data_IF_733255297264
#
_entry.id   IF_733255297264
#
_cell.length_a   1.000
_cell.length_b   1.000
_cell.length_c   1.000
_cell.angle_alpha   90.00
_cell.angle_beta   90.00
_cell.angle_gamma   90.00
#
_symmetry.space_group_name_H-M   'P 1'
#
loop_
_entity.id
_entity.type
_entity.pdbx_description
1 polymer ?
#
# COMPACT_ATOMS: atom_id res chain seq x y z
N UNK A 1 -7.14 -3.91 -4.64
CA UNK A 1 -5.55 -3.80 -4.00
C UNK A 1 -5.02 -2.91 -4.82
N UNK A 2 -4.49 -2.39 -2.94
CA UNK A 2 -3.47 -1.12 -3.63
C UNK A 2 -2.40 -1.66 -3.34
N UNK A 3 -1.88 -0.87 -4.25
CA UNK A 3 0.00 -1.05 -5.03
C UNK A 3 0.65 -0.08 -3.49
N UNK A 4 1.13 -1.79 -2.92
CA UNK A 4 1.98 -1.46 -1.28
C UNK A 4 3.12 -0.12 -1.62
N UNK A 5 2.81 0.89 -0.62
CA UNK A 5 3.92 1.62 -0.40
C UNK A 5 5.36 1.24 -0.36
N UNK A 6 6.68 1.00 -0.78
CA UNK A 6 7.65 0.62 -0.19
C UNK A 6 7.89 1.15 1.68
N UNK A 7 8.00 0.39 2.15
CA UNK A 7 8.53 1.12 3.54
C UNK A 7 10.13 1.93 3.28
N UNK A 8 9.30 3.40 3.63
CA UNK A 8 10.51 4.29 3.81
C UNK A 8 11.49 4.00 4.79
N UNK A 9 12.91 3.46 4.36
CA UNK A 9 14.15 4.02 4.62
C UNK A 9 14.50 5.77 4.15
N UNK A 10 14.58 6.14 5.58
CA UNK A 10 14.61 8.01 4.73
C UNK A 10 16.29 7.53 4.16
N UNK A 11 16.78 7.80 2.60
CA UNK A 11 17.73 7.97 2.28
C UNK A 11 17.68 9.00 1.59
N UNK A 12 18.43 10.41 1.92
CA UNK A 12 18.70 12.00 1.26
C UNK A 12 19.17 11.60 0.04
N UNK A 13 18.66 11.53 -1.16
CA UNK A 13 19.63 11.77 -2.47
C UNK A 13 18.40 12.88 -3.29
N UNK A 14 18.33 13.95 -3.13
CA UNK A 14 17.87 14.79 -3.75
C UNK A 14 18.65 14.93 -5.15
N UNK A 15 18.76 14.45 -6.37
CA UNK A 15 18.88 15.36 -7.62
C UNK A 15 17.80 15.43 -8.35
N UNK A 16 17.59 16.65 -7.87
CA UNK A 16 16.65 17.45 -8.59
C UNK A 16 17.15 18.33 -10.04
N UNK A 17 17.08 17.52 -11.01
CA UNK A 17 17.40 18.43 -12.45
C UNK A 17 15.82 19.38 -13.55
N UNK A 18 16.63 20.70 -12.87
CA UNK A 18 15.93 21.94 -13.91
C UNK A 18 15.10 23.25 -13.25
N UNK A 19 16.08 23.53 -13.83
CA UNK A 19 16.08 25.14 -14.56
C UNK A 19 16.26 26.70 -13.29
N UNK A 20 16.70 27.19 -13.47
CA UNK A 20 16.62 29.05 -13.18
C UNK A 20 18.05 29.16 -13.07
N UNK A 21 18.32 29.89 -14.56
CA UNK A 21 19.11 30.42 -14.73
C UNK A 21 19.13 32.60 -14.10
N UNK A 22 20.15 32.81 -13.98
CA UNK A 22 20.12 34.21 -13.87
C UNK A 22 19.54 35.37 -12.49
N UNK A 23 21.08 35.65 -11.94
CA UNK A 23 20.93 37.15 -11.57
C UNK A 23 21.57 37.08 -10.32
N UNK A 24 22.49 38.29 -10.81
CA UNK A 24 24.02 38.93 -9.69
C UNK A 24 23.09 39.31 -8.52
N UNK A 25 24.32 39.40 -7.76
CA UNK A 25 24.17 40.11 -6.36
C UNK A 25 25.16 39.63 -5.47
N UNK A 26 26.12 40.39 -5.28
CA UNK A 26 27.03 40.35 -3.64
C UNK A 26 27.40 39.37 -2.79
N UNK A 27 28.47 39.03 -3.36
CA UNK A 27 29.91 38.42 -1.64
C UNK A 27 29.94 39.53 -0.63
N UNK A 28 30.04 39.67 0.55
CA UNK A 28 30.14 39.94 1.66
C UNK A 28 30.74 39.23 2.75
N UNK A 29 32.20 39.95 2.59
CA UNK A 29 32.78 38.98 3.29
C UNK A 29 33.05 40.17 4.85
N UNK A 30 33.27 39.60 5.90
CA UNK A 30 33.17 40.57 7.17
C UNK A 30 32.64 39.60 8.83
N UNK A 31 34.34 39.04 9.53
CA UNK A 31 34.83 39.80 10.61
C UNK A 31 33.73 39.12 11.78
N UNK A 32 34.49 38.02 12.34
CA UNK A 32 35.00 38.56 13.77
C UNK A 32 34.32 39.11 14.69
N UNK A 33 34.27 38.29 16.28
CA UNK A 33 33.78 38.40 17.40
C UNK A 33 32.41 38.98 18.03
N UNK A 34 31.67 37.34 18.16
CA UNK A 34 30.86 37.71 19.42
C UNK A 34 30.93 36.13 20.07
N UNK A 35 30.97 35.57 21.34
CA UNK A 35 30.83 35.01 22.21
C UNK A 35 29.10 35.31 22.15
N UNK A 36 28.48 33.87 22.22
CA UNK A 36 26.84 33.82 23.05
C UNK A 36 26.83 32.16 22.98
N UNK A 37 26.28 31.49 23.83
CA UNK A 37 25.98 30.29 24.30
C UNK A 37 25.64 29.12 23.11
N UNK A 38 26.11 27.87 22.93
CA UNK A 38 25.55 26.71 21.90
C UNK A 38 24.36 26.45 22.54
N UNK A 39 23.60 25.97 21.57
CA UNK A 39 22.07 25.08 21.48
C UNK A 39 22.50 23.93 21.32
N UNK A 40 23.13 23.15 22.22
CA UNK A 40 23.29 21.62 21.82
C UNK A 40 22.05 21.17 21.38
N UNK A 41 21.68 20.27 20.43
CA UNK A 41 20.83 19.78 19.84
C UNK A 41 20.41 19.62 18.04
N UNK A 42 21.61 19.43 18.20
CA UNK A 42 21.06 18.41 16.28
C UNK A 42 22.32 17.65 16.06
N UNK A 43 21.95 16.09 16.81
CA UNK A 43 23.16 15.12 16.65
C UNK A 43 22.72 13.90 16.78
N UNK A 44 21.38 13.44 16.82
CA UNK A 44 21.33 11.87 17.95
C UNK A 44 20.54 11.14 16.50
N UNK A 45 20.25 11.48 15.21
CA UNK A 45 19.22 10.30 14.51
C UNK A 45 20.18 9.21 13.56
N UNK A 46 21.53 9.61 13.64
CA UNK A 46 21.78 8.61 12.48
C UNK A 46 22.60 7.60 13.83
N UNK A 47 22.80 7.95 14.99
CA UNK A 47 23.42 6.96 16.16
C UNK A 47 22.27 6.22 16.31
N UNK A 48 21.08 6.52 16.60
CA UNK A 48 19.76 5.46 16.90
C UNK A 48 19.63 4.31 15.80
N UNK A 49 19.87 4.43 14.49
CA UNK A 49 20.15 3.75 13.12
C UNK A 49 21.10 2.73 13.34
N UNK A 50 22.03 3.11 13.83
CA UNK A 50 23.38 2.25 13.59
C UNK A 50 23.39 1.27 15.36
N UNK A 51 22.89 1.96 16.25
CA UNK A 51 22.83 0.98 17.44
C UNK A 51 21.45 -0.20 17.60
N UNK A 52 20.49 0.20 17.06
CA UNK A 52 19.43 -0.49 16.53
C UNK A 52 19.85 -1.67 15.66
N UNK A 53 20.84 -1.55 14.37
CA UNK A 53 21.62 -2.45 13.77
C UNK A 53 22.26 -3.63 14.18
N UNK A 54 23.57 -2.79 15.44
CA UNK A 54 24.25 -3.58 16.20
C UNK A 54 23.79 -4.20 17.13
N UNK A 55 22.49 -3.98 18.04
CA UNK A 55 21.47 -4.55 18.64
C UNK A 55 21.21 -5.71 17.93
N UNK A 56 20.66 -5.44 16.63
CA UNK A 56 19.98 -6.81 15.68
C UNK A 56 20.71 -8.04 15.30
N UNK A 57 22.93 -7.57 14.69
CA UNK A 57 23.35 -8.90 14.63
C UNK A 57 23.78 -8.98 15.98
N UNK A 58 23.96 -8.42 17.27
CA UNK A 58 24.24 -8.91 18.01
C UNK A 58 23.01 -10.13 18.86
N UNK A 59 22.05 -10.07 19.01
CA UNK A 59 21.15 -10.79 19.01
C UNK A 59 20.92 -11.97 18.31
N UNK A 60 21.51 -12.40 17.16
CA UNK A 60 21.53 -13.40 16.54
C UNK A 60 23.07 -13.95 16.52
N UNK A 61 24.10 -13.49 16.94
CA UNK A 61 25.39 -14.10 16.86
C UNK A 61 26.08 -14.35 18.39
N UNK A 62 25.39 -13.27 19.28
CA UNK A 62 25.82 -13.40 20.82
C UNK A 62 24.90 -12.59 21.35
N UNK A 63 24.08 -13.00 21.97
CA UNK A 63 23.16 -12.42 22.86
C UNK A 63 23.53 -11.97 23.86
N UNK A 64 24.83 -12.36 25.09
CA UNK A 64 25.37 -11.99 25.65
C UNK A 64 24.35 -11.92 27.22
N UNK A 65 23.25 -12.30 27.37
CA UNK A 65 22.37 -12.35 27.84
C UNK A 65 22.60 -13.20 29.38
N UNK A 66 22.92 -14.36 28.90
CA UNK A 66 23.34 -15.38 30.15
C UNK A 66 25.00 -15.79 29.94
N UNK A 67 26.03 -15.83 31.04
CA UNK A 67 27.02 -16.64 30.54
C UNK A 67 27.14 -17.89 30.28
N UNK A 68 26.39 -18.99 30.04
CA UNK A 68 26.17 -20.01 29.95
C UNK A 68 25.71 -20.37 28.55
N UNK A 69 25.26 -21.73 28.56
CA UNK A 69 25.01 -22.63 27.51
C UNK A 69 23.16 -21.75 26.56
N UNK A 70 22.60 -21.46 28.03
CA UNK A 70 21.14 -20.86 27.77
C UNK A 70 21.23 -19.82 26.65
N UNK A 71 22.44 -19.04 26.54
CA UNK A 71 22.90 -17.99 25.24
C UNK A 71 23.02 -18.42 23.80
N UNK A 72 23.40 -19.47 23.77
CA UNK A 72 23.37 -19.91 22.45
C UNK A 72 21.94 -21.01 21.96
N UNK A 73 21.43 -20.76 22.58
CA UNK A 73 19.82 -21.71 22.39
C UNK A 73 19.37 -20.37 22.14
N UNK A 74 19.30 -19.12 23.09
CA UNK A 74 18.42 -18.08 22.71
C UNK A 74 18.84 -17.52 21.78
N UNK A 75 20.89 -17.75 21.10
CA UNK A 75 21.04 -17.30 19.63
C UNK A 75 20.32 -18.32 18.65
N UNK A 76 20.01 -19.41 18.34
CA UNK A 76 19.04 -20.21 18.09
C UNK A 76 17.81 -19.89 17.69
N UNK A 77 16.92 -19.45 18.57
CA UNK A 77 15.76 -18.69 18.80
C UNK A 77 15.63 -17.86 18.46
N UNK A 78 16.48 -16.68 18.65
CA UNK A 78 16.59 -15.70 18.22
C UNK A 78 16.71 -15.61 16.42
N UNK A 79 17.63 -16.63 15.83
CA UNK A 79 17.78 -16.73 14.35
C UNK A 79 16.53 -17.46 14.29
N UNK A 80 16.06 -17.98 14.33
CA UNK A 80 14.65 -18.76 14.09
C UNK A 80 13.47 -17.70 14.20
N UNK A 81 13.53 -16.51 15.08
CA UNK A 81 12.59 -15.61 14.87
C UNK A 81 12.81 -14.76 13.70
N UNK A 82 14.18 -14.45 13.64
CA UNK A 82 14.54 -13.37 12.41
C UNK A 82 14.17 -14.34 11.06
N UNK A 83 14.40 -15.63 11.04
CA UNK A 83 13.76 -16.20 9.80
C UNK A 83 12.35 -16.33 9.68
N UNK A 84 11.21 -16.15 10.61
CA UNK A 84 10.31 -16.22 10.74
C UNK A 84 9.68 -14.78 9.99
N UNK A 85 10.36 -13.62 10.68
CA UNK A 85 10.22 -12.04 10.01
C UNK A 85 9.44 -11.68 11.21
N UNK A 86 9.53 -12.47 12.34
CA UNK A 86 8.15 -11.80 13.41
C UNK A 86 8.55 -12.37 14.81
N UNK A 87 8.81 -11.77 15.46
CA UNK A 87 9.19 -11.99 17.18
C UNK A 87 10.29 -10.62 17.96
N UNK A 88 10.71 -11.20 18.78
CA UNK A 88 10.96 -10.29 19.52
C UNK A 88 12.44 -10.74 20.37
N UNK A 89 13.85 -10.49 19.62
CA UNK A 89 15.50 -11.33 19.86
C UNK A 89 15.29 -10.43 21.51
N UNK A 90 16.18 -10.83 22.29
CA UNK A 90 16.74 -10.22 23.41
C UNK A 90 18.71 -10.47 23.26
N UNK A 91 18.74 -9.46 23.31
CA UNK A 91 20.69 -9.62 24.06
C UNK A 91 20.55 -8.73 24.97
N UNK A 92 22.08 -8.41 25.55
CA UNK A 92 22.69 -7.57 26.57
C UNK A 92 22.27 -5.89 26.17
N UNK A 93 21.98 -5.52 24.72
CA UNK A 93 22.04 -4.21 24.52
C UNK A 93 20.92 -4.32 24.16
N UNK A 94 19.78 -4.70 25.00
CA UNK A 94 18.31 -4.76 25.10
C UNK A 94 17.66 -5.52 24.45
N UNK A 95 15.77 -5.31 24.02
CA UNK A 95 15.07 -6.49 23.31
C UNK A 95 14.97 -5.46 21.61
N UNK A 96 15.13 -6.84 20.60
CA UNK A 96 14.90 -6.52 19.32
C UNK A 96 13.85 -7.03 18.53
N UNK A 97 12.98 -6.17 18.10
CA UNK A 97 12.15 -6.12 17.36
C UNK A 97 11.99 -6.73 15.46
N UNK A 98 11.97 -8.15 15.51
CA UNK A 98 12.48 -8.98 14.16
C UNK A 98 10.94 -8.46 13.09
N UNK A 99 11.26 -7.52 11.82
CA UNK A 99 9.70 -7.35 10.89
C UNK A 99 10.06 -8.28 9.70
N UNK A 100 9.20 -8.49 8.81
CA UNK A 100 9.11 -9.04 7.52
C UNK A 100 10.07 -9.01 6.57
N UNK A 101 10.33 -7.37 7.05
CA UNK A 101 11.79 -7.03 5.83
C UNK A 101 13.03 -6.97 6.31
N UNK A 102 13.03 -7.82 7.57
CA UNK A 102 14.72 -7.91 7.57
C UNK A 102 15.60 -8.92 6.56
N UNK A 103 16.39 -8.97 6.60
CA UNK A 103 17.60 -9.37 5.45
C UNK A 103 17.58 -11.07 5.71
N UNK A 104 16.85 -11.83 7.10
CA UNK A 104 17.30 -13.33 7.43
C UNK A 104 15.78 -13.87 7.16
N UNK A 105 15.04 -13.34 7.15
CA UNK A 105 13.59 -13.58 6.64
C UNK A 105 13.64 -14.13 5.48
N UNK A 106 13.07 -15.41 5.54
CA UNK A 106 13.22 -16.74 4.62
C UNK A 106 11.57 -16.58 4.11
N UNK A 107 10.68 -16.69 5.09
CA UNK A 107 9.39 -16.40 4.19
C UNK A 107 8.98 -15.99 3.10
N UNK A 108 9.52 -15.76 2.63
CA UNK A 108 9.19 -14.80 0.99
C UNK A 108 9.21 -15.86 -0.09
N UNK A 109 7.62 -15.69 -0.82
CA UNK A 109 7.30 -16.13 -1.82
C UNK A 109 6.94 -15.26 -2.92
N UNK A 110 6.70 -15.68 -4.06
CA UNK A 110 5.86 -14.61 -4.82
C UNK A 110 4.70 -15.37 -5.39
N UNK A 111 3.70 -14.52 -5.10
CA UNK A 111 2.25 -15.06 -5.68
C UNK A 111 1.45 -13.60 -7.19
N UNK A 112 0.60 -14.40 -8.03
CA UNK A 112 0.16 -13.95 -9.09
C UNK A 112 -0.93 -12.71 -9.15
N UNK A 113 -1.10 -11.78 -9.11
CA UNK A 113 -2.20 -10.96 -9.13
C UNK A 113 -2.37 -10.19 -10.75
N UNK A 114 -4.03 -10.39 -10.19
CA UNK A 114 -4.18 -9.58 -12.26
C UNK A 114 -4.41 -8.29 -12.20
N UNK A 115 -4.22 -7.78 -13.10
CA UNK A 115 -3.79 -6.33 -13.27
C UNK A 115 -5.53 -5.86 -13.68
N UNK A 116 -5.95 -4.51 -12.90
CA UNK A 116 -6.26 -3.90 -13.14
C UNK A 116 -7.07 -3.88 -15.04
N UNK A 117 -8.59 -4.30 -15.31
CA UNK A 117 -9.16 -4.62 -16.57
C UNK A 117 -9.31 -2.94 -16.81
N UNK A 118 -9.97 -2.22 -15.71
CA UNK A 118 -10.67 -1.10 -16.67
C UNK A 118 -9.70 0.16 -17.02
N UNK A 119 -10.55 1.08 -17.57
CA UNK A 119 -9.91 1.62 -18.84
C UNK A 119 -9.73 3.03 -17.55
N UNK A 120 -8.95 4.21 -17.84
CA UNK A 120 -9.36 5.96 -17.74
C UNK A 120 -10.95 6.36 -17.81
N UNK A 121 -11.31 5.93 -18.79
CA UNK A 121 -12.67 6.37 -19.28
C UNK A 121 -14.02 6.07 -18.30
N UNK A 122 -13.58 4.29 -17.53
CA UNK A 122 -14.77 4.10 -17.04
C UNK A 122 -14.42 5.06 -14.98
N UNK A 123 -13.48 5.65 -15.45
CA UNK A 123 -13.82 6.56 -13.99
C UNK A 123 -13.97 5.80 -12.79
N UNK A 124 -13.17 4.65 -12.41
CA UNK A 124 -13.12 3.86 -11.33
C UNK A 124 -12.05 4.83 -10.72
N UNK A 125 -12.35 4.59 -9.16
CA UNK A 125 -11.24 5.01 -8.58
C UNK A 125 -11.50 4.30 -6.78
N UNK A 126 -10.35 3.77 -6.53
CA UNK A 126 -10.25 3.14 -5.83
C UNK A 126 -10.31 3.83 -4.00
N UNK A 127 -10.79 3.69 -3.04
CA UNK A 127 -10.89 4.20 -1.81
C UNK A 127 -10.80 3.38 -0.84
N UNK A 128 -9.45 3.10 -0.07
CA UNK A 128 -9.21 1.94 1.26
C UNK A 128 -9.60 3.17 2.43
N UNK A 129 -10.53 2.40 3.29
CA UNK A 129 -11.18 3.10 4.30
C UNK A 129 -10.82 1.98 5.55
N UNK A 130 -10.34 2.34 7.06
CA UNK A 130 -10.27 1.84 7.92
C UNK A 130 -11.38 1.72 8.76
N UNK A 131 -12.60 1.33 7.83
CA UNK A 131 -13.79 0.75 8.65
C UNK A 131 -14.18 -0.94 7.99
N UNK A 132 -15.22 -1.48 8.72
CA UNK A 132 -15.68 -2.64 8.41
C UNK A 132 -16.88 -2.52 7.31
N UNK A 133 -16.75 -3.27 6.32
CA UNK A 133 -17.85 -2.96 5.25
C UNK A 133 -19.10 -3.09 5.29
N UNK A 134 -19.61 -3.50 6.03
CA UNK A 134 -21.08 -3.54 7.27
C UNK A 134 -21.42 -2.31 7.62
N UNK A 135 -20.18 -1.37 8.97
CA UNK A 135 -20.70 -0.53 8.79
C UNK A 135 -20.75 1.08 7.86
N UNK A 136 -20.45 0.69 6.44
CA UNK A 136 -20.48 1.83 5.45
C UNK A 136 -22.15 2.06 4.95
N UNK A 137 -22.26 3.09 5.18
CA UNK A 137 -23.77 3.43 4.84
C UNK A 137 -23.49 4.21 3.28
N UNK A 138 -24.19 3.76 2.48
CA UNK A 138 -24.06 4.04 0.87
C UNK A 138 -24.21 5.74 0.53
N UNK A 139 -25.34 6.14 1.63
CA UNK A 139 -26.33 7.19 1.72
C UNK A 139 -24.66 8.72 2.07
N UNK A 140 -24.27 8.00 3.18
CA UNK A 140 -23.09 8.93 3.81
C UNK A 140 -21.89 9.17 3.02
N UNK A 141 -21.40 8.32 2.35
CA UNK A 141 -20.44 8.52 1.34
C UNK A 141 -20.96 9.19 0.47
N UNK A 142 -22.07 9.17 -0.36
CA UNK A 142 -22.25 10.00 -1.36
C UNK A 142 -22.36 11.02 -0.88
N UNK A 143 -23.10 11.22 0.04
CA UNK A 143 -23.32 12.72 0.58
C UNK A 143 -21.61 13.44 0.60
N UNK A 144 -20.51 13.05 1.46
CA UNK A 144 -19.76 12.95 1.80
C UNK A 144 -18.55 13.37 0.65
N UNK A 145 -18.53 12.51 -0.50
CA UNK A 145 -18.23 13.14 -1.73
C UNK A 145 -18.68 14.51 -2.42
N UNK A 146 -20.11 14.09 -2.19
CA UNK A 146 -20.69 15.40 -3.08
C UNK A 146 -20.51 16.60 -2.59
N UNK A 147 -20.37 16.73 -0.71
CA UNK A 147 -19.86 17.66 -0.52
C UNK A 147 -18.13 18.15 -0.56
N UNK A 148 -17.90 17.14 -0.88
CA UNK A 148 -16.28 16.86 -1.36
C UNK A 148 -16.00 17.68 -3.04
N UNK A 149 -16.92 17.39 -3.89
CA UNK A 149 -17.01 18.31 -5.23
C UNK A 149 -17.43 19.21 -5.11
N UNK A 150 -18.02 20.28 -4.18
CA UNK A 150 -18.38 21.44 -3.80
C UNK A 150 -20.12 22.03 -4.09
N UNK A 151 -20.49 20.88 -3.59
CA UNK A 151 -22.24 20.41 -4.28
C UNK A 151 -22.86 20.86 -4.98
N UNK A 152 -21.97 20.84 -6.36
CA UNK A 152 -22.22 21.09 -7.50
C UNK A 152 -23.50 19.90 -8.27
N UNK A 153 -24.65 20.16 -8.46
CA UNK A 153 -25.76 19.56 -8.59
C UNK A 153 -25.31 18.60 -9.97
N UNK A 154 -24.02 19.52 -11.31
CA UNK A 154 -23.70 18.77 -11.85
C UNK A 154 -22.94 17.17 -11.99
N UNK A 155 -22.33 17.00 -10.54
CA UNK A 155 -21.83 15.91 -10.17
C UNK A 155 -22.46 14.92 -9.33
N UNK A 156 -22.79 13.97 -9.83
CA UNK A 156 -22.97 12.86 -9.17
C UNK A 156 -22.13 11.44 -8.54
N UNK A 157 -22.08 11.25 -7.57
CA UNK A 157 -20.92 10.44 -6.66
C UNK A 157 -21.69 8.99 -6.69
N UNK A 158 -21.37 7.82 -7.78
CA UNK A 158 -21.79 6.76 -7.47
C UNK A 158 -20.98 6.05 -6.93
N UNK A 159 -21.37 4.55 -6.08
CA UNK A 159 -20.33 3.73 -5.94
C UNK A 159 -20.69 2.31 -6.57
N UNK A 160 -19.64 1.85 -7.36
CA UNK A 160 -19.75 0.49 -7.87
C UNK A 160 -19.71 -0.47 -7.06
N UNK A 161 -19.02 -0.70 -6.06
CA UNK A 161 -18.42 -1.77 -5.15
C UNK A 161 -17.59 -1.64 -3.81
N UNK A 162 -18.39 -2.21 -2.98
CA UNK A 162 -18.07 -2.16 -1.38
C UNK A 162 -17.05 -3.60 -1.12
N UNK A 163 -15.71 -3.48 -1.42
CA UNK A 163 -14.91 -4.38 -1.00
C UNK A 163 -14.69 -5.26 0.57
N UNK A 164 -14.69 -5.89 0.99
CA UNK A 164 -14.33 -5.81 2.35
C UNK A 164 -12.79 -6.68 1.65
N UNK A 165 -11.74 -6.10 2.64
CA UNK A 165 -10.48 -6.42 2.82
C UNK A 165 -9.87 -6.92 4.16
N UNK A 166 -10.42 -6.73 4.91
CA UNK A 166 -10.49 -7.34 6.52
C UNK A 166 -11.31 -7.06 7.50
N UNK A 167 -11.05 -7.12 8.74
CA UNK A 167 -12.62 -6.99 9.38
C UNK A 167 -12.75 -5.34 10.26
N UNK A 168 -11.41 -4.96 9.93
CA UNK A 168 -11.17 -3.35 10.15
C UNK A 168 -11.45 -2.31 8.79
N UNK A 169 -11.12 -3.16 7.32
CA UNK A 169 -10.42 -2.33 6.56
C UNK A 169 -11.75 -2.84 5.39
N UNK A 170 -11.74 -1.72 4.61
CA UNK A 170 -12.80 -2.10 3.01
C UNK A 170 -12.20 -1.30 1.96
N UNK A 171 -12.44 -1.39 1.03
CA UNK A 171 -12.30 -0.77 -0.26
C UNK A 171 -13.59 -0.23 -1.11
N UNK A 172 -13.79 0.95 -0.90
CA UNK A 172 -14.92 1.63 -2.03
C UNK A 172 -14.51 1.87 -3.19
N UNK A 173 -14.95 1.31 -4.24
CA UNK A 173 -15.16 1.74 -5.96
C UNK A 173 -15.71 2.63 -6.02
N UNK A 174 -15.64 4.12 -6.13
CA UNK A 174 -16.67 4.79 -6.81
C UNK A 174 -16.23 5.33 -7.88
N UNK A 175 -16.98 6.50 -8.93
CA UNK A 175 -17.13 7.15 -9.94
C UNK A 175 -17.63 8.28 -9.72
N UNK A 176 -17.40 9.06 -10.63
CA UNK A 176 -18.61 10.31 -10.75
C UNK A 176 -19.00 10.66 -11.97
N UNK A 177 -20.18 11.03 -12.20
CA UNK A 177 -21.04 11.08 -13.30
C UNK A 177 -20.90 12.94 -13.52
N UNK A 178 -20.58 13.36 -14.17
CA UNK A 178 -20.79 14.72 -14.79
C UNK A 178 -21.88 14.85 -16.32
N UNK A 179 -22.90 15.89 -15.80
CA UNK A 179 -23.94 16.19 -16.54
C UNK A 179 -23.51 17.63 -17.74
N UNK A 180 -23.49 17.87 -18.38
CA UNK A 180 -22.57 18.44 -19.34
C UNK A 180 -23.91 19.65 -19.48
N UNK A 181 -23.50 20.71 -19.80
CA UNK A 181 -24.92 21.60 -20.32
C UNK A 181 -25.33 21.42 -21.86
N UNK A 182 -24.97 20.66 -22.64
CA UNK A 182 -25.38 20.01 -23.44
C UNK A 182 -26.43 18.97 -23.42
N UNK A 183 -27.01 18.73 -22.04
CA UNK A 183 -27.57 17.63 -21.79
C UNK A 183 -27.06 16.30 -21.84
N UNK A 184 -25.78 15.83 -21.65
CA UNK A 184 -25.09 14.67 -22.19
C UNK A 184 -24.72 14.02 -20.76
N UNK A 185 -24.26 13.08 -20.75
CA UNK A 185 -23.56 12.37 -19.33
C UNK A 185 -22.04 12.01 -19.49
N UNK A 186 -21.43 12.30 -19.00
CA UNK A 186 -20.13 11.62 -19.09
C UNK A 186 -19.49 11.32 -17.95
N UNK A 187 -18.46 10.24 -17.75
CA UNK A 187 -17.46 9.72 -15.76
C UNK A 187 -16.25 10.78 -16.20
N UNK A 188 -16.03 11.18 -15.07
CA UNK A 188 -14.62 12.12 -14.66
C UNK A 188 -13.84 10.59 -14.91
N UNK A 189 -12.38 11.22 -15.69
CA UNK A 189 -11.15 10.07 -15.83
C UNK A 189 -10.69 9.80 -14.59
N UNK A 190 -11.01 8.53 -14.15
CA UNK A 190 -9.95 8.13 -12.89
C UNK A 190 -8.42 8.37 -12.58
N UNK A 191 -7.68 8.76 -13.70
CA UNK A 191 -6.65 9.20 -13.10
C UNK A 191 -6.67 10.85 -12.64
N UNK A 192 -7.91 11.72 -13.23
CA UNK A 192 -8.15 13.37 -12.94
C UNK A 192 -8.85 13.20 -11.34
N UNK A 193 -9.72 12.06 -11.25
CA UNK A 193 -10.52 12.25 -9.96
C UNK A 193 -9.10 11.72 -8.71
N UNK A 194 -8.65 10.83 -9.06
CA UNK A 194 -7.62 10.05 -8.20
C UNK A 194 -6.56 11.64 -7.78
N UNK A 195 -6.33 11.71 -8.73
CA UNK A 195 -5.62 13.19 -8.28
C UNK A 195 -6.06 14.46 -7.51
N UNK A 196 -7.29 14.65 -8.17
CA UNK A 196 -8.33 15.58 -7.52
C UNK A 196 -8.36 15.37 -5.67
N UNK A 197 -8.92 13.75 -5.74
CA UNK A 197 -9.39 13.14 -4.42
C UNK A 197 -7.33 13.18 -3.27
N UNK A 198 -6.53 13.43 -3.91
CA UNK A 198 -5.31 12.85 -3.43
C UNK A 198 -4.64 14.46 -3.09
N UNK A 199 -5.45 15.42 -3.54
CA UNK A 199 -4.71 16.91 -3.15
C UNK A 199 -4.74 17.14 -1.66
N UNK A 200 -3.90 17.24 -0.87
CA UNK A 200 -3.47 17.75 0.37
C UNK A 200 -4.67 18.37 0.80
N UNK A 201 -5.95 19.09 0.66
CA UNK A 201 -7.26 19.77 1.71
C UNK A 201 -7.94 18.73 1.39
N UNK A 202 -8.29 18.01 0.16
CA UNK A 202 -9.45 16.80 -0.13
C UNK A 202 -9.01 15.42 0.75
N UNK A 203 -7.95 15.53 0.67
CA UNK A 203 -7.49 14.20 1.26
C UNK A 203 -7.27 14.34 2.88
N UNK A 204 -7.30 15.35 3.50
CA UNK A 204 -7.64 15.74 4.80
C UNK A 204 -9.25 15.47 4.92
N UNK A 205 -9.63 15.89 4.39
CA UNK A 205 -11.09 15.99 4.28
C UNK A 205 -11.52 14.36 4.17
N UNK A 206 -11.21 13.79 2.98
CA UNK A 206 -11.74 11.91 3.53
C UNK A 206 -11.30 11.62 4.35
N UNK A 207 -10.08 11.50 5.24
CA UNK A 207 -9.18 11.17 6.22
C UNK A 207 -10.35 11.34 7.49
N UNK A 208 -10.71 12.53 7.90
CA UNK A 208 -11.65 12.81 9.15
C UNK A 208 -12.99 12.45 8.78
N UNK A 209 -13.55 12.66 7.35
CA UNK A 209 -15.41 12.50 7.58
C UNK A 209 -15.02 10.88 6.79
N UNK A 210 -14.35 9.86 6.18
CA UNK A 210 -14.41 8.58 5.87
C UNK A 210 -13.73 7.96 6.26
N UNK A 211 -12.45 8.36 6.89
CA UNK A 211 -11.62 7.54 7.62
C UNK A 211 -10.69 6.61 6.04
N UNK A 212 -10.41 7.28 5.19
CA UNK A 212 -9.55 7.44 4.08
C UNK A 212 -8.45 7.40 4.41
N UNK A 213 -7.64 5.95 4.02
CA UNK A 213 -5.82 6.37 4.29
C UNK A 213 -5.59 5.84 2.93
N UNK A 214 -5.96 5.61 1.72
CA UNK A 214 -5.08 5.78 0.80
C UNK A 214 -6.29 5.46 -0.76
N UNK A 215 -6.15 6.53 -1.37
CA UNK A 215 -7.15 6.85 -2.67
C UNK A 215 -5.82 6.46 -4.05
N UNK A 216 -6.58 5.22 -5.17
CA UNK A 216 -5.54 4.95 -6.20
C UNK A 216 -6.81 5.03 -7.45
N UNK A 217 -6.45 5.63 -8.16
CA UNK A 217 -7.03 5.08 -9.59
C UNK A 217 -7.04 3.71 -9.86
N UNK A 218 -8.29 3.14 -10.48
CA UNK A 218 -8.04 1.91 -10.94
C UNK A 218 -7.87 1.55 -12.36
N UNK A 219 -6.88 2.12 -12.60
CA UNK A 219 -6.62 1.87 -14.08
C UNK A 219 -5.73 0.96 -14.76
N UNK A 220 -5.46 0.42 -15.25
CA UNK A 220 -4.47 -0.57 -16.34
C UNK A 220 -3.24 0.19 -16.09
N UNK A 221 -2.00 -0.19 -15.64
CA UNK A 221 -0.56 0.61 -15.80
C UNK A 221 0.04 0.04 -16.94
N UNK A 222 0.35 1.59 -17.21
CA UNK A 222 1.17 1.92 -18.46
C UNK A 222 2.67 0.46 -19.03
N UNK A 223 2.47 -0.17 -19.75
CA UNK A 223 3.77 -0.44 -20.36
C UNK A 223 5.02 -0.21 -19.84
N UNK A 224 5.47 0.92 -19.56
CA UNK A 224 6.86 1.22 -18.72
C UNK A 224 6.80 1.39 -17.69
N UNK A 225 5.22 1.82 -17.03
CA UNK A 225 5.15 0.98 -15.31
C UNK A 225 5.53 -0.63 -15.24
N UNK A 226 4.63 -1.13 -16.12
CA UNK A 226 5.27 -2.25 -15.76
C UNK A 226 6.08 -2.86 -15.57
N UNK A 227 7.25 -2.27 -16.85
CA UNK A 227 8.40 -2.91 -16.89
C UNK A 227 9.27 -2.25 -15.94
N UNK A 228 9.36 -1.14 -15.27
CA UNK A 228 10.10 -0.30 -14.22
C UNK A 228 9.56 -1.28 -12.71
N UNK A 229 8.39 -2.04 -12.55
CA UNK A 229 7.98 -2.55 -11.69
C UNK A 229 8.72 -4.03 -11.70
N UNK A 230 8.84 -5.05 -12.82
CA UNK A 230 9.28 -6.15 -13.08
C UNK A 230 10.61 -5.96 -13.36
N UNK A 231 11.60 -4.59 -13.10
CA UNK A 231 13.21 -4.89 -13.33
C UNK A 231 13.36 -4.44 -11.83
N UNK A 232 12.77 -3.84 -11.11
CA UNK A 232 13.04 -3.61 -9.65
C UNK A 232 12.38 -4.31 -8.64
N UNK A 233 13.23 -5.97 -8.41
CA UNK A 233 12.41 -6.51 -7.43
C UNK A 233 12.14 -5.83 -5.87
N UNK A 234 11.33 -6.24 -5.25
CA UNK A 234 10.98 -5.73 -3.98
C UNK A 234 11.90 -5.79 -2.58
N UNK A 235 12.23 -4.87 -2.20
CA UNK A 235 13.51 -5.16 -1.12
C UNK A 235 12.84 -6.42 -0.23
N UNK A 236 14.27 -7.03 -0.54
CA UNK A 236 14.50 -8.42 0.05
C UNK A 236 14.04 -9.43 -0.37
N UNK A 237 13.56 -9.65 -1.50
CA UNK A 237 13.26 -10.55 -2.46
C UNK A 237 14.26 -11.11 -2.71
N UNK A 238 14.97 -12.59 -2.75
CA UNK A 238 15.84 -12.53 -4.06
C UNK A 238 16.09 -12.62 -5.31
N UNK A 239 17.08 -11.82 -6.01
CA UNK A 239 16.75 -11.68 -7.24
C UNK A 239 16.29 -13.11 -8.10
N UNK A 240 16.96 -14.11 -7.88
CA UNK A 240 16.75 -15.42 -8.54
C UNK A 240 15.22 -15.66 -8.63
N UNK A 241 14.99 -15.96 -7.34
CA UNK A 241 13.19 -16.05 -7.45
C UNK A 241 12.43 -14.98 -7.96
N UNK A 242 12.56 -13.82 -7.92
CA UNK A 242 11.94 -12.49 -8.70
C UNK A 242 12.15 -13.13 -10.21
N UNK A 243 13.28 -13.87 -10.83
CA UNK A 243 13.30 -13.65 -12.16
C UNK A 243 12.57 -14.83 -12.58
N UNK A 244 12.93 -16.00 -11.24
CA UNK A 244 11.89 -17.35 -11.70
C UNK A 244 10.44 -17.23 -11.82
N UNK A 245 10.11 -16.32 -10.83
CA UNK A 245 8.42 -16.09 -11.07
C UNK A 245 7.99 -15.59 -12.14
N UNK A 246 8.97 -14.78 -12.75
CA UNK A 246 8.67 -13.60 -13.59
C UNK A 246 8.91 -14.88 -14.69
N UNK A 247 9.54 -15.91 -14.90
CA UNK A 247 9.64 -16.69 -16.13
C UNK A 247 8.59 -17.52 -16.22
N UNK A 248 8.06 -17.95 -14.87
CA UNK A 248 6.90 -19.04 -14.61
C UNK A 248 5.55 -18.30 -14.47
N UNK A 249 5.21 -17.24 -14.61
CA UNK A 249 4.09 -16.44 -14.91
C UNK A 249 3.48 -17.40 -15.83
N UNK A 250 1.76 -18.07 -15.09
CA UNK A 250 1.11 -18.26 -16.23
C UNK A 250 0.46 -17.52 -17.21
N UNK A 251 0.46 -16.18 -16.93
CA UNK A 251 -0.43 -15.31 -18.19
C UNK A 251 0.48 -13.94 -17.85
N UNK A 252 1.62 -13.47 -18.64
CA UNK A 252 2.14 -12.73 -18.24
C UNK A 252 1.32 -11.17 -18.70
N UNK A 253 0.33 -11.28 -19.67
CA UNK A 253 -0.44 -10.03 -19.88
C UNK A 253 -1.15 -9.63 -19.12
N UNK A 254 -1.82 -10.63 -17.85
CA UNK A 254 -2.92 -10.45 -17.05
C UNK A 254 -2.43 -10.72 -15.69
N UNK A 255 -1.62 -11.35 -15.89
CA UNK A 255 -0.89 -11.57 -14.05
C UNK A 255 0.53 -10.73 -13.92
N UNK A 256 0.00 -9.78 -12.33
CA UNK A 256 1.25 -9.88 -12.22
C UNK A 256 2.37 -10.37 -11.19
N UNK A 257 3.52 -11.06 -10.99
CA UNK A 257 4.39 -11.35 -9.78
C UNK A 257 4.31 -10.17 -8.70
N UNK A 258 3.99 -10.65 -7.67
CA UNK A 258 3.56 -10.10 -6.27
C UNK A 258 4.42 -10.69 -5.18
N UNK A 259 5.31 -9.79 -4.28
CA UNK A 259 5.75 -10.75 -3.40
C UNK A 259 5.06 -10.51 -2.41
N UNK A 260 5.00 -11.61 -1.63
CA UNK A 260 4.37 -12.35 -0.45
C UNK A 260 5.73 -12.25 0.50
N UNK A 261 5.65 -12.05 2.03
CA UNK A 261 6.19 -11.72 2.85
C UNK A 261 5.96 -11.67 3.97
N UNK A 262 6.86 -13.00 4.61
CA UNK A 262 5.78 -13.04 6.27
C UNK A 262 4.58 -13.93 6.50
N UNK A 263 4.27 -14.30 7.65
CA UNK A 263 2.68 -15.13 7.29
C UNK A 263 1.61 -13.93 7.18
N UNK A 264 1.58 -13.13 8.00
CA UNK A 264 0.39 -11.88 7.89
C UNK A 264 -0.16 -12.22 6.83
N UNK A 265 1.13 -11.87 5.89
CA UNK A 265 0.32 -11.84 3.83
C UNK A 265 0.07 -12.41 3.58
N UNK A 266 0.44 -13.50 3.71
CA UNK A 266 0.10 -15.55 3.45
C UNK A 266 -1.67 -15.42 3.95
N UNK A 267 -1.88 -14.81 5.15
CA UNK A 267 -2.77 -14.88 6.27
C UNK A 267 -3.55 -13.93 5.18
N UNK A 268 -3.54 -13.10 5.55
CA UNK A 268 -4.28 -11.75 4.65
C UNK A 268 -4.75 -12.18 2.99
N UNK A 269 -3.79 -12.95 2.62
CA UNK A 269 -4.51 -13.58 0.78
C UNK A 269 -5.34 -14.58 1.12
N UNK A 270 -5.00 -15.37 1.71
CA UNK A 270 -5.90 -16.85 1.79
C UNK A 270 -7.71 -15.91 2.84
N UNK A 271 -7.57 -15.39 3.37
CA UNK A 271 -8.73 -14.00 3.51
C UNK A 271 -9.34 -14.08 2.45
N UNK A 272 -8.70 -13.40 1.88
CA UNK A 272 -8.86 -12.32 1.07
C UNK A 272 -9.88 -13.37 -0.65
N UNK A 273 -8.94 -14.52 -0.40
CA UNK A 273 -9.45 -15.43 -1.76
C UNK A 273 -10.64 -16.08 -0.84
N UNK A 274 -10.42 -16.19 0.18
CA UNK A 274 -12.01 -16.85 1.09
C UNK A 274 -13.04 -16.20 0.35
N UNK A 275 -12.98 -14.70 0.82
CA UNK A 275 -13.59 -13.64 0.71
C UNK A 275 -14.33 -14.05 -0.94
N UNK A 276 -13.31 -13.79 -1.62
CA UNK A 276 -13.95 -13.63 -3.31
C UNK A 276 -14.63 -15.19 -3.70
N UNK A 277 -14.49 -15.89 -3.08
CA UNK A 277 -14.52 -17.35 -3.46
C UNK A 277 -16.11 -17.36 -3.01
N UNK A 278 -16.61 -16.78 -2.03
CA UNK A 278 -17.57 -16.75 -0.73
C UNK A 278 -18.50 -15.84 -2.21
N UNK A 279 -18.25 -14.66 -2.83
CA UNK A 279 -18.82 -14.08 -3.37
C UNK A 279 -18.91 -14.20 -4.65
N UNK A 280 -18.13 -15.12 -5.47
CA UNK A 280 -18.82 -16.17 -6.38
C UNK A 280 -19.95 -16.82 -6.16
N UNK A 281 -19.69 -17.62 -5.43
CA UNK A 281 -20.81 -18.81 -5.06
C UNK A 281 -22.24 -17.93 -4.87
N UNK A 282 -22.12 -16.86 -3.97
CA UNK A 282 -23.44 -16.66 -3.73
C UNK A 282 -23.90 -15.74 -5.01
N UNK A 283 -23.09 -15.15 -6.40
CA UNK A 283 -23.13 -14.65 -7.38
C UNK A 283 -24.23 -15.91 -8.27
N UNK A 284 -23.13 -17.10 -8.33
CA UNK A 284 -23.45 -18.04 -9.03
C UNK A 284 -24.79 -18.39 -8.03
N UNK A 285 -25.62 -18.65 -6.95
CA UNK A 285 -26.50 -19.19 -6.53
C UNK A 285 -27.61 -18.16 -6.99
N UNK A 286 -27.61 -17.04 -7.36
CA UNK A 286 -28.19 -15.79 -7.56
C UNK A 286 -28.49 -16.52 -9.08
N UNK A 287 -27.47 -16.26 -9.77
CA UNK A 287 -27.68 -16.59 -11.33
C UNK A 287 -28.27 -17.96 -11.50
N UNK A 288 -28.09 -19.03 -10.77
CA UNK A 288 -29.39 -20.01 -10.98
C UNK A 288 -30.46 -20.06 -10.67
N UNK A 289 -30.95 -19.47 -9.74
CA UNK A 289 -31.82 -19.20 -9.38
C UNK A 289 -32.57 -18.22 -10.24
N UNK A 290 -31.86 -17.36 -11.00
CA UNK A 290 -32.69 -16.38 -12.20
C UNK A 290 -33.14 -17.60 -13.33
N UNK A 291 -32.00 -18.40 -13.61
CA UNK A 291 -32.18 -19.19 -14.77
C UNK A 291 -33.44 -20.10 -14.63
N UNK A 292 -33.14 -20.73 -13.07
CA UNK A 292 -34.92 -21.72 -12.91
C UNK A 292 -36.10 -21.15 -13.20
N UNK A 293 -36.10 -19.82 -12.36
CA UNK A 293 -37.51 -18.73 -12.85
C UNK A 293 -37.68 -18.57 -14.41
N UNK A 294 -36.36 -18.54 -15.08
CA UNK A 294 -36.59 -17.65 -16.73
C UNK A 294 -36.89 -19.32 -17.53
N UNK A 295 -36.60 -20.52 -16.70
CA UNK A 295 -37.13 -22.28 -17.22
C UNK A 295 -38.27 -22.48 -17.27
N UNK A 296 -38.79 -21.59 -15.60
CA UNK A 296 -40.51 -21.89 -15.11
C UNK A 296 -41.50 -21.48 -16.10
N UNK A 297 -41.31 -19.62 -16.51
CA UNK A 297 -41.75 -19.13 -17.11
C UNK A 297 -41.68 -19.30 -18.63
N UNK A 298 -40.69 -20.74 -19.12
CA UNK A 298 -40.61 -20.55 -20.47
C UNK A 298 -41.61 -21.68 -20.91
N UNK A 299 -42.16 -22.36 -19.59
CA UNK A 299 -42.57 -23.47 -19.90
C UNK A 299 -44.63 -23.72 -19.55
N UNK A 300 -44.68 -22.48 -19.16
CA UNK A 300 -45.88 -21.67 -18.64
C UNK A 300 -46.17 -21.28 -20.08
#
# INVERSE_FOLDING_TARGET
FGFGKPAGAAVSSAASFGAGFGAAGKFTLGAFGQTAAAPAGVATSAAASAASSVAFFASLTQPALFPDERDSVLARWNQLQAQWGAGKGFCSQGPVEYQPGNPFCRLKSVCYNALPAAKDEDGLVGLTVTKAATEIAETGVKDALFRLLGNKPNLTPHIEEIRALGEKLCQLVVYIREQLPTGGARRILSTELAAYLSQPMNKQQLSTQLQVTAVQALTRPSRDQLTQYLDRPAAGVPLMVWQQARRENPDPESLLPVPLVGLEQAQARMSAQRAQCQAQQRLLGTLAARCERLRVEQAA
#
